data_IF_103308107378
#
_entry.id   IF_103308107378
#
_cell.length_a   1.000
_cell.length_b   1.000
_cell.length_c   1.000
_cell.angle_alpha   90.00
_cell.angle_beta   90.00
_cell.angle_gamma   90.00
#
_symmetry.space_group_name_H-M   'P 1'
#
loop_
_entity.id
_entity.type
_entity.pdbx_description
1 polymer ?
#
# COMPACT_ATOMS: atom_id res chain seq x y z
N UNK A 1 54.13 32.73 -15.95
CA UNK A 1 54.60 34.13 -16.31
C UNK A 1 53.79 34.76 -15.75
N UNK A 2 54.40 35.50 -14.72
CA UNK A 2 54.25 36.65 -13.90
C UNK A 2 53.62 37.85 -14.78
N UNK A 3 52.86 38.99 -13.93
CA UNK A 3 52.90 40.20 -14.50
C UNK A 3 51.38 40.56 -14.22
N UNK A 4 50.56 41.15 -13.04
CA UNK A 4 51.13 41.65 -11.79
C UNK A 4 50.63 43.53 -12.29
N UNK A 5 50.23 44.05 -11.67
CA UNK A 5 49.90 45.67 -10.63
C UNK A 5 49.20 46.89 -12.06
N UNK A 6 48.52 47.53 -11.50
CA UNK A 6 48.12 48.46 -9.73
C UNK A 6 47.09 49.33 -10.38
N UNK A 7 46.01 49.06 -9.65
CA UNK A 7 46.25 49.84 -8.30
C UNK A 7 45.67 51.29 -8.11
N UNK A 8 45.19 52.30 -7.31
CA UNK A 8 45.23 53.42 -6.78
C UNK A 8 43.87 54.03 -7.29
N UNK A 9 43.10 55.09 -6.07
CA UNK A 9 43.67 55.24 -4.76
C UNK A 9 42.21 55.91 -4.45
N UNK A 10 41.97 55.62 -2.68
CA UNK A 10 41.22 56.96 -2.11
C UNK A 10 39.94 57.17 -1.87
N UNK A 11 39.26 57.93 -0.64
CA UNK A 11 39.29 57.17 0.35
C UNK A 11 38.22 58.11 1.39
N UNK A 12 38.28 57.55 2.37
CA UNK A 12 38.11 57.85 4.14
C UNK A 12 36.27 58.92 3.85
N UNK A 13 36.17 58.79 4.93
CA UNK A 13 35.76 58.38 6.59
C UNK A 13 34.83 58.79 7.08
N UNK A 14 34.09 58.51 8.27
CA UNK A 14 34.69 57.61 10.02
C UNK A 14 33.49 57.78 10.80
N UNK A 15 33.74 56.90 11.81
CA UNK A 15 32.90 56.91 12.71
C UNK A 15 32.99 57.73 14.10
N UNK A 16 32.41 57.79 15.20
CA UNK A 16 32.18 57.35 16.33
C UNK A 16 30.66 57.51 16.80
N UNK A 17 30.51 56.22 18.03
CA UNK A 17 30.80 55.90 18.91
C UNK A 17 30.51 56.47 20.31
N UNK A 18 29.29 55.26 21.06
CA UNK A 18 28.98 56.35 21.95
C UNK A 18 27.80 55.33 22.64
N UNK A 19 27.98 54.71 23.94
CA UNK A 19 26.92 53.21 24.38
C UNK A 19 25.65 54.47 25.57
N UNK A 20 25.20 53.56 25.62
CA UNK A 20 23.62 54.06 26.69
C UNK A 20 22.99 53.12 27.34
N UNK A 21 22.35 52.50 28.18
CA UNK A 21 21.34 51.67 28.17
C UNK A 21 20.34 52.77 28.92
N UNK A 22 18.93 52.08 28.76
CA UNK A 22 17.75 52.08 29.85
C UNK A 22 16.19 52.16 29.19
N UNK A 23 15.79 51.42 29.49
CA UNK A 23 13.97 51.29 29.88
C UNK A 23 13.09 52.22 29.99
N UNK A 24 12.31 52.38 29.14
CA UNK A 24 10.69 52.58 29.61
C UNK A 24 9.94 52.03 28.85
N UNK A 25 8.65 51.51 29.15
CA UNK A 25 7.37 50.97 28.61
C UNK A 25 6.41 52.32 28.52
N UNK A 26 5.74 51.97 27.74
CA UNK A 26 4.03 52.47 28.15
C UNK A 26 2.92 51.73 28.38
N UNK A 27 1.90 51.97 29.29
CA UNK A 27 0.89 51.30 29.71
C UNK A 27 -0.71 51.24 29.31
N UNK A 28 -1.12 50.01 29.43
CA UNK A 28 -2.23 50.11 29.25
C UNK A 28 -3.53 51.41 29.61
N UNK A 29 -4.25 51.35 28.21
CA UNK A 29 -5.41 51.66 28.65
C UNK A 29 -7.18 51.02 27.96
N UNK A 30 -7.69 50.66 28.57
CA UNK A 30 -8.94 49.81 28.76
C UNK A 30 -9.94 50.38 27.36
N UNK A 31 -10.85 49.40 26.81
CA UNK A 31 -12.26 49.97 27.08
C UNK A 31 -12.81 48.81 27.79
N UNK A 32 -13.95 49.40 28.65
CA UNK A 32 -15.25 48.74 29.09
C UNK A 32 -15.93 47.48 28.49
N UNK A 33 -16.41 46.75 29.00
CA UNK A 33 -17.33 45.49 29.24
C UNK A 33 -18.86 45.92 28.46
N UNK A 34 -19.07 44.80 27.92
CA UNK A 34 -20.38 44.11 27.98
C UNK A 34 -21.00 43.36 27.06
N UNK A 35 -20.83 41.99 27.92
CA UNK A 35 -21.77 40.45 27.16
C UNK A 35 -21.88 40.17 28.23
N UNK A 36 -23.41 39.45 28.49
CA UNK A 36 -23.89 38.87 29.48
C UNK A 36 -23.91 37.33 29.50
N UNK A 37 -24.29 36.59 30.64
CA UNK A 37 -24.19 35.28 30.89
C UNK A 37 -25.37 34.43 30.25
N UNK A 38 -25.06 33.37 29.22
CA UNK A 38 -25.75 32.08 28.58
C UNK A 38 -25.66 31.11 29.72
N UNK A 39 -27.14 30.43 29.75
CA UNK A 39 -27.21 29.47 31.09
C UNK A 39 -26.53 28.17 30.76
N UNK A 40 -25.29 27.88 31.93
CA UNK A 40 -24.99 26.06 31.48
C UNK A 40 -26.30 25.47 32.60
N UNK A 41 -26.57 24.28 32.19
CA UNK A 41 -27.84 23.46 32.35
C UNK A 41 -26.64 22.23 33.09
N UNK A 42 -26.86 22.06 33.99
CA UNK A 42 -26.63 20.77 34.65
C UNK A 42 -27.92 19.80 35.00
N UNK A 43 -27.34 18.80 34.76
CA UNK A 43 -28.40 17.50 34.33
C UNK A 43 -28.29 16.89 36.08
N UNK A 44 -29.50 17.08 36.46
CA UNK A 44 -29.77 16.23 37.79
C UNK A 44 -30.14 14.49 37.25
N UNK A 45 -29.41 13.80 38.31
CA UNK A 45 -29.69 12.60 38.84
C UNK A 45 -30.50 12.64 39.99
N UNK A 46 -32.32 11.83 39.57
CA UNK A 46 -32.83 11.70 41.25
C UNK A 46 -33.31 10.50 41.45
N UNK A 47 -32.88 9.54 42.70
CA UNK A 47 -33.20 8.20 42.37
C UNK A 47 -34.64 7.98 43.40
N UNK A 48 -35.11 6.74 43.19
CA UNK A 48 -36.05 6.31 43.88
C UNK A 48 -37.32 6.80 44.33
N UNK A 49 -38.90 5.80 44.32
CA UNK A 49 -38.71 4.78 45.11
C UNK A 49 -39.37 3.59 44.76
N UNK A 50 -39.62 2.07 44.98
CA UNK A 50 -41.07 1.72 45.77
C UNK A 50 -41.41 0.55 44.36
N UNK A 51 -41.46 -1.19 44.76
CA UNK A 51 -42.27 -2.34 44.43
C UNK A 51 -43.78 -1.91 44.88
N UNK A 52 -44.81 -2.51 43.92
CA UNK A 52 -45.93 -2.53 44.42
C UNK A 52 -47.14 -3.26 43.41
N UNK A 53 -47.90 -4.39 43.55
CA UNK A 53 -48.86 -4.53 43.22
C UNK A 53 -49.22 -5.14 41.81
N UNK A 54 -49.71 -6.18 41.64
CA UNK A 54 -49.91 -7.00 40.59
C UNK A 54 -51.09 -6.56 39.91
N UNK A 55 -51.52 -6.33 38.63
CA UNK A 55 -52.78 -6.21 37.82
C UNK A 55 -52.57 -7.13 36.10
N UNK A 56 -53.24 -8.13 36.08
CA UNK A 56 -53.13 -8.47 34.74
C UNK A 56 -54.25 -7.83 33.67
N UNK A 57 -54.23 -7.72 32.71
CA UNK A 57 -55.35 -7.60 31.47
C UNK A 57 -55.05 -8.45 30.78
N UNK A 58 -55.49 -9.56 30.43
CA UNK A 58 -55.37 -10.18 29.22
C UNK A 58 -55.34 -9.69 27.80
N UNK A 59 -54.36 -9.77 26.97
CA UNK A 59 -54.30 -9.54 25.79
C UNK A 59 -54.40 -10.50 24.94
N UNK A 60 -54.81 -10.82 23.70
CA UNK A 60 -55.33 -11.77 22.61
C UNK A 60 -54.28 -11.65 22.10
N UNK A 61 -54.04 -13.14 21.40
CA UNK A 61 -52.78 -13.76 20.15
C UNK A 61 -52.71 -12.37 19.11
N UNK A 62 -51.64 -12.14 18.79
CA UNK A 62 -51.38 -12.19 17.50
C UNK A 62 -49.38 -12.76 17.60
N UNK A 63 -49.75 -13.79 16.72
CA UNK A 63 -48.60 -14.24 16.27
C UNK A 63 -47.64 -13.80 15.17
N UNK A 64 -46.53 -13.11 15.09
CA UNK A 64 -45.86 -12.38 13.93
C UNK A 64 -45.47 -13.43 12.65
N UNK A 65 -46.38 -13.11 11.31
CA UNK A 65 -46.22 -13.18 10.28
C UNK A 65 -44.65 -13.64 9.62
N UNK A 66 -44.63 -14.75 9.19
CA UNK A 66 -43.26 -15.27 8.63
C UNK A 66 -43.65 -14.29 6.57
N UNK A 67 -42.69 -13.63 6.86
CA UNK A 67 -42.54 -13.11 5.11
C UNK A 67 -42.42 -14.29 4.42
N UNK A 68 -43.01 -14.82 3.15
CA UNK A 68 -42.33 -16.04 2.34
C UNK A 68 -41.26 -16.07 1.90
N UNK A 69 -40.11 -16.49 1.81
CA UNK A 69 -38.84 -16.96 1.55
C UNK A 69 -39.40 -17.84 -0.01
N UNK A 70 -39.20 -17.16 -1.12
CA UNK A 70 -39.00 -17.57 -2.64
C UNK A 70 -37.97 -18.77 -2.73
N UNK A 71 -38.27 -19.88 -2.13
CA UNK A 71 -37.78 -21.13 -2.56
C UNK A 71 -37.65 -21.50 -4.59
N UNK A 72 -36.54 -21.14 -4.56
CA UNK A 72 -35.66 -21.19 -6.24
C UNK A 72 -35.51 -22.62 -5.85
N UNK A 73 -36.51 -23.59 -6.61
CA UNK A 73 -36.62 -24.99 -6.89
C UNK A 73 -35.00 -25.36 -7.38
N UNK A 74 -34.51 -26.10 -7.10
CA UNK A 74 -32.92 -26.56 -7.34
C UNK A 74 -33.49 -28.01 -8.06
N UNK A 75 -33.27 -28.19 -8.99
CA UNK A 75 -33.83 -29.82 -9.55
C UNK A 75 -32.27 -30.60 -9.18
N UNK A 76 -31.87 -31.94 -8.98
CA UNK A 76 -31.00 -32.39 -8.62
C UNK A 76 -30.19 -33.01 -9.89
N UNK A 77 -28.79 -32.66 -9.71
CA UNK A 77 -27.64 -33.29 -10.34
C UNK A 77 -26.65 -34.20 -9.80
N UNK A 78 -26.22 -35.41 -10.33
CA UNK A 78 -25.83 -36.25 -9.69
C UNK A 78 -24.74 -36.09 -9.19
N UNK A 79 -24.39 -36.90 -7.59
CA UNK A 79 -23.75 -36.47 -6.90
C UNK A 79 -22.09 -36.87 -7.23
N UNK A 80 -21.50 -35.87 -7.05
CA UNK A 80 -19.72 -35.77 -7.17
C UNK A 80 -18.71 -36.89 -6.26
N UNK A 81 -18.03 -38.03 -7.44
CA UNK A 81 -17.10 -38.45 -6.76
C UNK A 81 -15.72 -37.41 -6.80
N UNK A 82 -15.44 -37.50 -5.09
CA UNK A 82 -14.37 -37.02 -4.55
C UNK A 82 -13.20 -37.84 -5.31
N UNK A 83 -12.67 -36.97 -5.87
CA UNK A 83 -10.97 -36.93 -6.70
C UNK A 83 -10.33 -36.73 -5.49
N UNK A 84 -9.55 -37.35 -4.58
CA UNK A 84 -8.78 -37.18 -3.44
C UNK A 84 -7.65 -35.97 -3.94
N UNK A 85 -7.55 -35.55 -2.64
CA UNK A 85 -6.67 -34.04 -1.93
C UNK A 85 -5.12 -34.58 -2.94
N UNK A 86 -5.01 -33.49 -3.78
CA UNK A 86 -3.44 -33.02 -4.34
C UNK A 86 -3.03 -31.86 -2.61
N UNK A 87 -1.79 -31.85 -2.31
CA UNK A 87 -1.18 -31.26 -1.47
C UNK A 87 -0.91 -29.61 -2.24
N UNK A 88 -1.44 -28.96 -1.90
CA UNK A 88 -1.18 -27.30 -2.29
C UNK A 88 -0.58 -26.81 -1.72
N UNK A 89 0.89 -26.77 -1.78
CA UNK A 89 2.05 -26.52 -1.29
C UNK A 89 2.72 -25.96 -2.69
N UNK A 90 1.84 -26.00 -3.41
CA UNK A 90 2.71 -25.52 -4.95
C UNK A 90 1.41 -25.33 -5.85
N UNK A 91 0.96 -23.80 -5.50
CA UNK A 91 0.67 -23.21 -6.89
C UNK A 91 2.29 -22.30 -7.51
N UNK A 92 2.42 -23.03 -8.77
CA UNK A 92 3.62 -22.60 -9.46
C UNK A 92 3.49 -21.76 -9.93
N UNK A 93 4.25 -20.66 -9.23
CA UNK A 93 4.69 -19.57 -9.55
C UNK A 93 6.23 -19.66 -10.70
N UNK A 94 5.51 -19.78 -11.92
CA UNK A 94 6.89 -19.98 -13.03
C UNK A 94 7.93 -18.83 -13.00
N UNK A 95 9.01 -19.25 -13.02
CA UNK A 95 9.97 -18.43 -13.23
C UNK A 95 11.60 -18.44 -14.01
N UNK A 96 12.06 -17.56 -14.68
CA UNK A 96 13.40 -17.81 -15.38
C UNK A 96 14.27 -17.88 -13.79
N UNK A 97 14.96 -19.12 -14.43
CA UNK A 97 16.23 -18.90 -13.05
C UNK A 97 17.86 -18.35 -14.05
N UNK A 98 17.96 -17.48 -13.12
CA UNK A 98 19.88 -17.00 -13.20
C UNK A 98 20.63 -18.28 -13.55
N UNK A 99 21.85 -17.61 -14.00
CA UNK A 99 22.50 -18.74 -14.60
C UNK A 99 23.74 -19.23 -13.47
N UNK A 100 23.71 -17.86 -12.63
CA UNK A 100 24.87 -18.25 -11.12
C UNK A 100 23.84 -19.17 -10.18
N UNK A 101 22.84 -19.48 -10.00
CA UNK A 101 22.18 -20.10 -8.91
C UNK A 101 22.12 -19.02 -7.46
N UNK A 102 21.91 -17.79 -7.56
CA UNK A 102 21.86 -16.82 -7.14
C UNK A 102 19.91 -16.78 -7.01
N UNK A 103 19.21 -16.71 -5.95
CA UNK A 103 17.96 -16.25 -5.93
C UNK A 103 17.55 -14.96 -5.31
N UNK A 104 16.66 -14.60 -6.15
CA UNK A 104 16.00 -12.90 -5.88
C UNK A 104 14.69 -13.19 -5.99
N UNK A 105 14.60 -12.17 -4.89
CA UNK A 105 12.87 -12.18 -4.19
C UNK A 105 12.05 -11.28 -4.86
N UNK A 106 10.84 -11.63 -5.23
CA UNK A 106 9.90 -10.65 -5.25
C UNK A 106 9.17 -10.47 -3.86
N UNK A 107 9.59 -8.73 -3.24
CA UNK A 107 8.89 -8.51 -2.14
C UNK A 107 7.57 -7.82 -1.78
N UNK A 108 6.59 -8.22 -1.94
CA UNK A 108 5.14 -7.56 -2.21
C UNK A 108 4.41 -7.05 -0.61
N UNK A 109 4.25 -5.95 -0.50
CA UNK A 109 3.83 -5.40 0.41
C UNK A 109 2.68 -4.65 0.75
N UNK A 110 1.74 -5.40 1.31
CA UNK A 110 0.13 -4.97 1.21
C UNK A 110 -0.16 -3.32 1.97
N UNK A 111 1.01 -2.36 2.18
CA UNK A 111 0.47 -1.03 2.85
C UNK A 111 0.32 -1.14 4.38
N UNK A 112 0.12 0.09 4.51
CA UNK A 112 0.34 0.25 6.36
C UNK A 112 2.07 0.94 6.28
N UNK A 113 2.10 1.31 7.80
CA UNK A 113 4.04 1.97 7.81
C UNK A 113 4.97 0.44 7.86
N UNK A 114 5.48 0.79 6.49
CA UNK A 114 6.57 0.17 5.85
C UNK A 114 7.48 -0.82 6.54
N UNK A 115 7.77 -0.04 7.93
CA UNK A 115 8.34 -0.68 9.71
C UNK A 115 7.91 -1.88 9.55
N UNK A 116 6.71 -2.19 9.52
CA UNK A 116 5.96 -3.07 10.04
C UNK A 116 5.67 -3.87 9.46
N UNK A 117 5.76 -4.24 7.99
CA UNK A 117 5.62 -5.13 7.03
C UNK A 117 7.27 -6.01 6.93
N UNK A 118 8.03 -6.06 7.82
CA UNK A 118 9.05 -6.82 8.24
C UNK A 118 9.96 -7.11 6.47
N UNK A 119 9.82 -6.76 5.45
CA UNK A 119 10.16 -6.65 4.53
C UNK A 119 11.58 -6.17 4.45
N UNK A 120 12.14 -4.87 5.04
CA UNK A 120 13.28 -4.56 4.57
C UNK A 120 14.81 -4.93 4.83
N UNK A 121 14.64 -5.93 6.08
CA UNK A 121 15.92 -7.06 6.59
C UNK A 121 15.96 -7.80 5.09
N UNK A 122 15.45 -8.50 4.70
CA UNK A 122 15.25 -8.97 4.03
C UNK A 122 15.66 -9.43 2.57
N UNK A 123 14.97 -7.69 1.71
CA UNK A 123 15.13 -7.13 0.43
C UNK A 123 16.45 -6.54 0.44
N UNK A 124 16.96 -5.60 1.93
CA UNK A 124 18.48 -4.91 1.85
C UNK A 124 19.31 -6.54 1.77
N UNK A 125 19.82 -7.06 2.84
CA UNK A 125 20.27 -8.27 2.40
C UNK A 125 20.38 -9.09 0.91
N UNK A 126 19.60 -8.70 0.46
CA UNK A 126 19.37 -9.29 -1.48
C UNK A 126 20.15 -7.98 -2.31
N UNK A 127 19.72 -6.97 -1.96
CA UNK A 127 20.38 -5.94 -2.71
C UNK A 127 22.18 -5.78 -2.29
N UNK A 128 22.57 -5.67 -1.15
CA UNK A 128 23.85 -6.00 -1.00
C UNK A 128 24.48 -6.89 -1.08
N UNK A 129 23.53 -7.95 -1.65
CA UNK A 129 24.29 -9.60 -2.12
C UNK A 129 24.56 -9.05 -3.53
N UNK A 130 23.82 -8.39 -4.25
CA UNK A 130 23.82 -7.84 -5.64
C UNK A 130 25.16 -6.85 -5.75
N UNK A 131 25.31 -5.76 -5.14
CA UNK A 131 26.00 -4.50 -5.11
C UNK A 131 27.10 -5.19 -4.65
N UNK A 132 27.60 -6.02 -3.78
CA UNK A 132 29.01 -6.89 -3.49
C UNK A 132 29.52 -7.72 -4.65
N UNK A 133 28.78 -8.30 -5.19
CA UNK A 133 29.07 -8.58 -6.59
C UNK A 133 30.25 -7.54 -7.96
N UNK A 134 28.95 -6.16 -7.66
CA UNK A 134 29.87 -5.23 -8.74
C UNK A 134 30.93 -4.99 -7.93
N UNK A 135 31.07 -4.98 -6.77
CA UNK A 135 32.39 -4.43 -5.81
C UNK A 135 31.72 -3.19 -5.49
N UNK A 136 30.67 -2.86 -5.18
CA UNK A 136 30.08 -1.85 -4.33
C UNK A 136 29.82 -2.34 -2.81
N UNK A 137 29.88 -1.72 -1.88
CA UNK A 137 29.96 -1.76 -0.44
C UNK A 137 28.64 -1.36 0.38
N UNK A 138 27.99 -0.69 0.09
CA UNK A 138 26.50 -0.23 -0.22
C UNK A 138 25.32 -0.39 -0.97
N UNK A 139 24.51 -0.82 -1.18
CA UNK A 139 24.19 -1.03 -2.44
C UNK A 139 23.08 0.31 -2.61
N UNK A 140 22.80 0.20 -4.07
CA UNK A 140 22.22 1.31 -4.25
C UNK A 140 20.89 0.91 -4.62
N UNK A 141 19.41 1.47 -3.98
CA UNK A 141 18.12 1.37 -4.28
C UNK A 141 17.17 2.43 -5.00
N UNK A 142 16.73 2.34 -6.20
CA UNK A 142 15.78 2.77 -6.83
C UNK A 142 14.45 2.91 -6.07
N UNK A 143 13.58 3.78 -5.77
CA UNK A 143 12.58 3.80 -5.24
C UNK A 143 12.12 5.38 -6.49
N UNK A 144 10.58 4.70 -6.99
CA UNK A 144 10.07 5.24 -7.88
C UNK A 144 9.16 5.21 -7.55
N UNK A 145 8.22 6.75 -6.97
CA UNK A 145 7.32 7.43 -6.68
C UNK A 145 6.28 8.54 -7.95
N UNK A 146 5.00 8.13 -7.92
CA UNK A 146 3.89 9.01 -8.41
C UNK A 146 3.83 10.02 -7.75
N UNK A 147 3.70 11.39 -7.74
CA UNK A 147 2.91 12.41 -7.17
C UNK A 147 1.31 11.98 -6.93
N UNK A 148 0.78 12.04 -6.43
CA UNK A 148 -1.10 12.08 -5.88
C UNK A 148 -1.59 13.19 -7.15
N UNK A 149 -2.60 13.57 -7.72
CA UNK A 149 -3.21 14.00 -8.37
C UNK A 149 -3.16 15.72 -8.07
N UNK A 150 -2.75 15.86 -6.30
CA UNK A 150 -2.65 17.36 -6.33
C UNK A 150 -1.39 17.74 -6.23
N UNK A 151 -0.49 16.98 -7.00
CA UNK A 151 0.84 17.25 -6.92
C UNK A 151 2.06 17.28 -4.80
N UNK A 152 1.35 16.24 -4.72
CA UNK A 152 1.86 16.00 -3.06
C UNK A 152 2.26 14.65 -3.44
N UNK A 153 3.78 14.84 -2.55
CA UNK A 153 4.91 13.07 -2.70
C UNK A 153 3.81 11.94 -1.71
N UNK A 154 3.69 10.79 -1.78
CA UNK A 154 3.29 9.90 -1.01
C UNK A 154 3.85 9.95 0.02
N UNK A 155 3.16 10.03 1.33
CA UNK A 155 3.89 9.79 2.81
C UNK A 155 4.82 8.68 2.67
N UNK A 156 4.37 7.22 2.23
CA UNK A 156 4.79 6.31 2.15
C UNK A 156 6.15 6.50 1.37
N UNK A 157 6.72 7.27 0.88
CA UNK A 157 8.02 7.28 -0.08
C UNK A 157 8.84 7.65 1.02
N UNK A 158 8.69 8.70 1.97
CA UNK A 158 9.26 8.99 2.57
C UNK A 158 10.05 7.96 3.80
N UNK A 159 8.75 7.59 4.56
CA UNK A 159 9.12 6.23 5.05
C UNK A 159 10.07 4.94 4.60
N UNK A 160 9.60 4.39 3.14
CA UNK A 160 10.16 3.64 2.74
C UNK A 160 11.52 3.62 2.57
N UNK A 161 12.03 5.22 2.29
CA UNK A 161 13.33 5.38 1.78
C UNK A 161 13.97 5.47 3.12
N UNK A 162 13.19 6.12 4.05
CA UNK A 162 14.16 6.52 5.52
C UNK A 162 14.45 5.16 6.16
N UNK A 163 13.75 3.65 6.43
CA UNK A 163 13.78 2.37 6.42
C UNK A 163 14.65 1.69 5.77
N UNK A 164 14.88 1.69 4.37
CA UNK A 164 15.90 1.27 3.88
C UNK A 164 17.37 2.09 3.61
N UNK A 165 17.43 3.46 3.65
CA UNK A 165 18.48 3.94 3.63
C UNK A 165 19.04 3.98 5.08
N UNK A 166 18.30 4.69 6.40
CA UNK A 166 18.34 4.20 7.90
C UNK A 166 19.96 4.01 8.47
N UNK A 167 20.47 3.12 8.80
CA UNK A 167 22.03 3.18 9.10
C UNK A 167 23.28 2.91 8.29
N UNK A 168 22.91 3.75 7.10
CA UNK A 168 23.71 3.34 5.66
C UNK A 168 23.28 2.32 5.60
N UNK A 169 22.41 1.15 5.63
CA UNK A 169 22.30 0.20 4.84
C UNK A 169 22.07 0.47 3.67
N UNK A 170 21.55 1.52 2.07
CA UNK A 170 21.49 1.75 1.54
C UNK A 170 21.73 3.24 0.88
N UNK A 171 22.19 3.30 -0.24
CA UNK A 171 21.75 4.30 -1.00
C UNK A 171 20.32 4.32 -1.50
N UNK A 172 19.12 5.31 -1.35
CA UNK A 172 18.08 5.29 -1.96
C UNK A 172 18.02 6.43 -2.78
N UNK A 173 17.47 5.74 -4.12
CA UNK A 173 17.58 6.73 -4.77
C UNK A 173 16.24 7.07 -5.07
N UNK A 174 15.67 8.25 -4.39
CA UNK A 174 14.50 8.49 -4.71
C UNK A 174 14.19 9.05 -5.90
N UNK A 175 13.24 8.49 -7.12
CA UNK A 175 12.73 9.11 -8.52
C UNK A 175 11.56 9.64 -8.25
N UNK A 176 11.25 10.74 -8.21
CA UNK A 176 9.31 11.09 -8.20
C UNK A 176 9.04 11.62 -9.60
N UNK A 177 7.66 11.51 -9.68
CA UNK A 177 7.36 12.10 -11.07
C UNK A 177 5.60 12.33 -11.08
N UNK A 178 5.41 13.49 -11.76
CA UNK A 178 3.79 13.83 -11.43
C UNK A 178 3.25 12.65 -12.08
N UNK A 179 1.63 12.95 -11.41
CA UNK A 179 0.50 12.11 -11.90
C UNK A 179 0.68 12.03 -13.51
N UNK A 180 0.45 11.43 -14.25
CA UNK A 180 -0.03 11.05 -15.87
C UNK A 180 1.42 11.43 -16.47
N UNK A 181 2.41 11.62 -15.93
CA UNK A 181 4.41 11.14 -16.23
C UNK A 181 4.72 10.13 -16.17
N UNK A 182 5.72 9.74 -17.14
CA UNK A 182 6.72 8.55 -17.19
C UNK A 182 7.67 8.59 -16.70
N UNK A 183 8.24 7.25 -16.30
CA UNK A 183 9.52 7.17 -15.19
C UNK A 183 10.76 7.61 -17.11
N UNK A 184 12.12 7.86 -17.06
CA UNK A 184 12.90 7.79 -17.83
C UNK A 184 14.12 6.84 -17.59
N UNK A 185 14.26 5.77 -18.32
CA UNK A 185 14.81 4.40 -18.48
C UNK A 185 16.09 4.44 -17.44
N UNK A 186 16.91 5.27 -17.49
CA UNK A 186 17.76 5.52 -16.42
C UNK A 186 17.53 5.55 -14.97
N UNK A 187 16.47 5.75 -15.01
CA UNK A 187 16.43 5.22 -13.77
C UNK A 187 16.71 4.32 -12.92
N UNK A 188 16.67 3.23 -14.01
CA UNK A 188 17.05 1.59 -13.48
C UNK A 188 18.64 1.66 -13.69
N UNK A 189 19.61 2.68 -14.16
CA UNK A 189 20.63 2.42 -14.64
C UNK A 189 21.34 2.83 -13.13
N UNK A 190 22.50 1.59 -12.73
CA UNK A 190 23.29 1.44 -11.40
C UNK A 190 22.82 0.90 -10.23
N UNK A 191 21.78 0.49 -10.50
CA UNK A 191 21.04 0.18 -9.08
C UNK A 191 21.22 -1.69 -8.83
N UNK A 192 20.88 -1.87 -7.68
CA UNK A 192 21.19 -2.82 -6.89
C UNK A 192 19.54 -3.61 -6.23
N UNK A 193 19.25 -2.60 -6.58
CA UNK A 193 17.47 -3.10 -6.13
C UNK A 193 16.88 -1.87 -6.34
N UNK A 194 15.30 -2.60 -6.78
CA UNK A 194 14.32 -1.65 -7.39
C UNK A 194 12.85 -1.65 -6.73
N UNK A 195 12.31 -0.54 -5.69
CA UNK A 195 11.23 -0.25 -5.06
C UNK A 195 10.35 0.70 -5.98
N UNK A 196 9.24 0.02 -6.49
CA UNK A 196 8.29 0.63 -6.64
C UNK A 196 7.03 1.07 -5.39
N UNK A 197 6.76 2.86 -5.50
CA UNK A 197 5.72 2.75 -4.31
C UNK A 197 4.40 2.55 -4.39
N UNK A 198 3.97 3.30 -3.23
CA UNK A 198 2.43 3.09 -3.10
C UNK A 198 1.21 4.67 -3.50
N UNK A 199 0.00 4.72 -3.63
CA UNK A 199 -0.75 5.62 -4.35
C UNK A 199 -1.33 4.89 -5.32
N UNK A 200 -2.41 5.82 -6.35
CA UNK A 200 -3.09 5.58 -7.46
C UNK A 200 -2.60 4.25 -8.45
N UNK A 201 -2.76 3.21 -8.00
CA UNK A 201 -2.52 2.32 -8.84
C UNK A 201 -2.27 2.39 -10.29
N UNK A 202 -3.39 2.69 -11.10
CA UNK A 202 -3.20 3.23 -12.32
C UNK A 202 -2.11 4.56 -12.76
N UNK A 203 -1.89 4.98 -12.09
CA UNK A 203 -0.96 6.13 -11.78
C UNK A 203 0.39 5.98 -12.37
N UNK A 204 0.49 4.67 -11.13
CA UNK A 204 1.63 4.08 -11.06
C UNK A 204 1.89 2.85 -12.63
N UNK A 205 1.24 1.99 -12.77
CA UNK A 205 1.24 1.40 -14.01
C UNK A 205 1.59 2.26 -15.44
N UNK A 206 0.90 2.82 -15.40
CA UNK A 206 1.01 3.98 -16.85
C UNK A 206 2.84 4.76 -16.63
N UNK A 207 3.03 5.11 -15.22
CA UNK A 207 4.48 6.14 -15.03
C UNK A 207 5.55 5.02 -15.77
N UNK A 208 5.19 3.34 -15.18
CA UNK A 208 6.47 2.32 -15.55
C UNK A 208 5.98 1.84 -16.69
N UNK A 209 5.30 1.95 -17.62
CA UNK A 209 5.19 1.73 -18.93
C UNK A 209 6.12 1.65 -19.84
N UNK A 210 7.48 2.60 -19.95
CA UNK A 210 8.19 2.34 -20.84
C UNK A 210 9.55 1.19 -20.06
N UNK A 211 9.46 0.53 -18.61
CA UNK A 211 10.39 0.53 -18.15
C UNK A 211 9.77 -0.99 -17.96
N UNK A 212 8.93 -1.51 -18.63
CA UNK A 212 8.22 -3.51 -18.41
C UNK A 212 9.24 -4.17 -18.79
N UNK A 213 9.74 -3.79 -19.83
CA UNK A 213 10.80 -5.10 -20.36
C UNK A 213 12.37 -4.88 -19.50
N UNK A 214 12.56 -3.69 -19.05
CA UNK A 214 13.80 -4.15 -18.82
C UNK A 214 13.23 -4.15 -17.12
N UNK A 215 12.34 -3.50 -16.50
CA UNK A 215 12.23 -4.36 -15.29
C UNK A 215 12.58 -5.90 -15.37
N UNK A 216 11.35 -6.58 -16.52
CA UNK A 216 11.35 -8.02 -16.54
C UNK A 216 12.51 -8.30 -16.63
N UNK A 217 13.72 -7.93 -17.16
CA UNK A 217 14.80 -8.25 -17.46
C UNK A 217 15.77 -8.27 -16.46
N UNK A 218 16.12 -7.33 -15.89
CA UNK A 218 16.25 -7.36 -14.65
C UNK A 218 16.35 -8.05 -13.38
N UNK A 219 15.29 -8.20 -13.14
CA UNK A 219 14.40 -9.18 -12.14
C UNK A 219 14.94 -10.62 -12.37
N UNK A 220 14.98 -10.90 -13.82
CA UNK A 220 15.14 -12.01 -14.20
C UNK A 220 16.74 -12.08 -14.27
N UNK A 221 17.62 -10.87 -14.19
CA UNK A 221 19.02 -11.37 -14.12
C UNK A 221 19.00 -10.90 -12.70
N UNK A 222 18.83 -11.31 -11.62
CA UNK A 222 18.40 -10.90 -9.71
C UNK A 222 18.83 -9.85 -9.49
N UNK A 223 17.60 -8.80 -10.02
CA UNK A 223 17.46 -7.86 -9.63
C UNK A 223 16.25 -7.32 -8.24
N UNK A 224 16.70 -7.46 -7.36
CA UNK A 224 15.52 -8.29 -6.48
C UNK A 224 14.28 -6.62 -6.24
N UNK A 225 13.33 -6.88 -6.46
CA UNK A 225 11.96 -6.18 -6.65
C UNK A 225 11.19 -5.81 -5.23
N UNK A 226 10.80 -4.69 -4.54
CA UNK A 226 10.23 -4.68 -4.22
C UNK A 226 8.81 -4.29 -4.44
N UNK A 227 6.98 -4.35 -4.31
CA UNK A 227 6.26 -3.18 -4.47
C UNK A 227 5.97 -3.23 -3.32
N UNK A 228 5.51 -2.12 -3.56
CA UNK A 228 4.04 -1.02 -2.20
C UNK A 228 3.36 -0.96 -2.67
N UNK A 229 1.94 -1.66 -1.59
CA UNK A 229 0.46 -1.15 -2.19
C UNK A 229 0.26 -1.31 -3.81
N UNK A 230 -0.11 -0.09 -4.39
CA UNK A 230 0.11 -0.20 -5.98
C UNK A 230 1.38 -0.83 -6.43
N UNK A 231 2.47 -0.45 -6.21
CA UNK A 231 3.53 -1.46 -6.52
C UNK A 231 3.14 -2.93 -6.45
N UNK A 232 2.88 -3.45 -5.19
CA UNK A 232 2.59 -4.65 -5.15
C UNK A 232 1.49 -5.57 -6.21
N UNK A 233 0.30 -4.55 -6.56
CA UNK A 233 -0.90 -5.04 -7.47
C UNK A 233 -0.36 -4.86 -8.70
N UNK A 234 0.62 -3.95 -9.12
CA UNK A 234 1.02 -3.88 -10.78
C UNK A 234 2.22 -5.30 -11.02
N UNK A 235 2.79 -5.53 -10.03
CA UNK A 235 4.35 -6.92 -10.44
C UNK A 235 3.28 -7.96 -10.52
N UNK A 236 1.97 -7.87 -10.81
CA UNK A 236 1.19 -9.11 -11.36
C UNK A 236 1.05 -9.17 -13.17
N UNK A 237 1.03 -10.61 -13.55
CA UNK A 237 0.91 -10.19 -15.20
C UNK A 237 -0.26 -9.89 -15.83
N UNK A 238 -1.68 -9.91 -14.71
CA UNK A 238 -2.84 -8.89 -14.83
C UNK A 238 -2.92 -8.41 -13.40
N UNK A 239 -2.58 -7.22 -13.74
CA UNK A 239 -2.99 -6.06 -12.46
C UNK A 239 -3.93 -6.10 -12.30
N UNK A 240 -4.64 -5.80 -11.43
CA UNK A 240 -6.12 -5.40 -10.31
C UNK A 240 -6.09 -3.77 -10.62
N UNK A 241 -6.38 -2.88 -11.61
CA UNK A 241 -5.69 -1.55 -11.04
C UNK A 241 -6.83 -0.71 -10.49
N UNK A 242 -7.84 -1.25 -10.10
CA UNK A 242 -8.60 -0.77 -9.16
C UNK A 242 -10.08 -0.46 -9.70
N UNK A 243 -11.48 -0.14 -9.33
CA UNK A 243 -12.70 -0.49 -9.36
C UNK A 243 -13.31 -1.06 -8.34
N UNK A 244 -14.65 -1.03 -7.49
CA UNK A 244 -15.49 -1.52 -6.76
C UNK A 244 -16.43 -1.90 -6.72
N UNK A 245 -16.96 -2.18 -8.33
CA UNK A 245 -18.38 -2.29 -8.94
C UNK A 245 -18.00 -4.01 -9.57
N UNK A 246 -18.86 -5.03 -10.23
CA UNK A 246 -18.77 -6.19 -10.96
C UNK A 246 -20.42 -5.96 -11.39
N UNK A 247 -20.52 -5.52 -12.79
CA UNK A 247 -21.76 -5.83 -13.20
C UNK A 247 -22.75 -4.71 -12.62
N UNK A 248 -22.14 -3.60 -12.23
CA UNK A 248 -22.99 -2.47 -11.36
C UNK A 248 -22.99 -2.71 -9.55
N UNK A 249 -23.00 -3.88 -9.41
CA UNK A 249 -22.77 -4.62 -7.99
C UNK A 249 -21.89 -3.84 -7.21
N UNK A 250 -21.76 -3.65 -6.04
CA UNK A 250 -20.67 -3.25 -5.31
C UNK A 250 -20.00 -4.63 -4.54
N UNK A 251 -18.92 -4.50 -5.00
CA UNK A 251 -17.89 -5.80 -4.70
C UNK A 251 -16.87 -4.99 -3.42
N UNK A 252 -16.65 -3.92 -3.22
CA UNK A 252 -15.81 -3.60 -2.35
C UNK A 252 -15.79 -2.11 -1.80
N UNK A 253 -15.83 -1.51 -0.56
CA UNK A 253 -16.02 0.14 -0.66
C UNK A 253 -15.18 1.12 -1.73
N UNK A 254 -16.38 2.04 -2.00
CA UNK A 254 -15.77 2.70 -3.10
C UNK A 254 -14.60 3.65 -2.82
N UNK A 255 -13.61 4.09 -1.58
CA UNK A 255 -12.84 4.64 -1.09
C UNK A 255 -11.39 3.55 -1.76
N UNK A 256 -11.69 2.48 -2.06
CA UNK A 256 -10.74 1.80 -2.45
C UNK A 256 -10.60 1.26 -4.32
N UNK A 257 -11.89 2.16 -4.51
CA UNK A 257 -11.55 2.29 -6.20
C UNK A 257 -10.42 2.55 -7.05
N UNK A 258 -9.43 3.25 -6.57
CA UNK A 258 -8.37 4.18 -7.56
C UNK A 258 -9.45 5.11 -8.54
N UNK A 259 -10.69 5.52 -8.05
CA UNK A 259 -11.36 6.27 -9.08
C UNK A 259 -11.84 5.68 -10.60
N UNK A 260 -12.10 4.13 -10.90
CA UNK A 260 -12.71 3.37 -11.48
C UNK A 260 -13.72 2.72 -10.57
N UNK A 261 -14.77 2.79 -11.62
CA UNK A 261 -16.34 2.01 -11.00
C UNK A 261 -15.89 0.89 -10.92
N UNK A 262 -16.34 0.11 -12.00
CA UNK A 262 -15.82 -1.75 -11.99
C UNK A 262 -14.57 -1.44 -12.10
N UNK A 263 -14.37 -2.98 -11.74
CA UNK A 263 -13.13 -3.71 -11.46
C UNK A 263 -12.48 -3.91 -12.82
N UNK A 264 -11.04 -2.98 -13.06
CA UNK A 264 -10.35 -3.43 -14.12
C UNK A 264 -9.13 -4.01 -13.91
N UNK A 265 -8.45 -5.05 -14.93
CA UNK A 265 -7.41 -5.73 -15.04
C UNK A 265 -6.76 -5.30 -16.34
N UNK A 266 -5.50 -4.97 -16.29
CA UNK A 266 -4.54 -4.68 -16.98
C UNK A 266 -3.46 -5.12 -16.84
N UNK A 267 -2.80 -4.94 -18.12
CA UNK A 267 -1.34 -6.30 -18.66
C UNK A 267 -0.22 -5.03 -17.48
N UNK A 268 0.42 -6.37 -16.03
CA UNK A 268 0.59 -5.22 -15.76
C UNK A 268 2.55 -5.48 -15.86
N UNK A 269 3.19 -5.82 -14.91
CA UNK A 269 4.59 -5.98 -15.09
C UNK A 269 5.03 -7.59 -15.12
N UNK A 270 4.10 -8.30 -14.70
CA UNK A 270 4.33 -9.96 -15.45
C UNK A 270 5.64 -10.58 -14.46
N UNK A 271 5.55 -10.06 -12.79
CA UNK A 271 6.66 -10.72 -12.21
C UNK A 271 6.17 -12.33 -11.08
N UNK A 272 4.70 -11.71 -11.51
CA UNK A 272 3.73 -12.80 -10.78
C UNK A 272 3.05 -13.16 -11.64
N UNK A 273 2.34 -14.36 -11.63
CA UNK A 273 1.26 -14.90 -12.53
C UNK A 273 -0.07 -14.68 -11.83
N UNK A 274 0.39 -14.64 -10.72
CA UNK A 274 -1.04 -14.04 -9.63
C UNK A 274 -1.45 -13.05 -9.56
N UNK A 275 -2.86 -12.24 -9.76
CA UNK A 275 -3.02 -11.43 -9.61
C UNK A 275 -2.87 -11.31 -8.08
N UNK A 276 -2.50 -9.87 -8.02
CA UNK A 276 -2.39 -9.14 -6.37
C UNK A 276 -3.30 -8.46 -6.16
N UNK A 277 -4.30 -8.19 -5.03
CA UNK A 277 -4.33 -6.89 -4.38
C UNK A 277 -4.20 -6.87 -2.72
N UNK A 278 -4.18 -5.62 -2.11
CA UNK A 278 -3.50 -4.87 -1.29
C UNK A 278 -4.59 -4.21 -0.10
N UNK A 279 -4.12 -3.78 1.02
CA UNK A 279 -4.76 -3.42 2.09
C UNK A 279 -6.48 -4.07 1.69
N UNK A 280 -5.48 -5.61 2.22
CA UNK A 280 -6.61 -6.76 1.52
C UNK A 280 -7.90 -6.76 3.12
N UNK A 281 -8.35 -6.53 4.45
CA UNK A 281 -8.84 -6.51 5.44
C UNK A 281 -8.92 -4.95 5.84
N UNK A 282 -7.78 -4.37 5.34
CA UNK A 282 -7.85 -2.74 6.31
C UNK A 282 -8.80 -1.74 4.78
N UNK A 283 -9.00 -2.24 4.09
CA UNK A 283 -9.43 -1.48 2.83
C UNK A 283 -10.68 -2.72 2.33
N UNK A 284 -11.04 -3.43 2.81
CA UNK A 284 -11.89 -4.69 2.84
C UNK A 284 -11.76 -4.48 0.68
N UNK A 285 -10.76 -4.69 0.53
CA UNK A 285 -10.09 -5.56 -1.02
C UNK A 285 -10.42 -6.73 -1.25
N UNK A 286 -10.20 -8.07 -0.54
CA UNK A 286 -10.23 -9.52 -0.63
C UNK A 286 -12.06 -9.61 -1.02
N UNK A 287 -12.80 -8.50 -0.65
CA UNK A 287 -14.18 -9.82 -1.33
C UNK A 287 -14.15 -8.55 -2.98
N UNK A 288 -13.11 -7.95 -3.16
CA UNK A 288 -13.53 -7.11 -4.69
C UNK A 288 -12.82 -8.40 -5.14
N UNK A 289 -11.43 -9.27 -4.36
CA UNK A 289 -10.83 -10.45 -5.49
C UNK A 289 -11.41 -11.37 -5.56
N UNK A 290 -12.11 -11.99 -4.51
CA UNK A 290 -13.06 -12.94 -4.01
C UNK A 290 -14.49 -12.63 -5.41
N UNK A 291 -14.91 -11.62 -5.68
CA UNK A 291 -15.79 -11.35 -7.13
C UNK A 291 -15.52 -11.35 -8.05
N UNK A 292 -14.36 -10.99 -8.23
CA UNK A 292 -13.67 -11.16 -9.39
C UNK A 292 -13.30 -12.56 -9.45
N UNK A 293 -13.30 -13.02 -8.91
CA UNK A 293 -12.94 -14.82 -9.29
C UNK A 293 -14.39 -15.34 -9.35
N UNK A 294 -15.52 -14.99 -8.82
CA UNK A 294 -16.41 -15.69 -8.72
C UNK A 294 -17.03 -14.82 -10.70
N UNK A 295 -16.96 -13.89 -11.05
CA UNK A 295 -16.95 -13.61 -12.60
C UNK A 295 -16.47 -13.82 -13.26
N UNK A 296 -15.12 -14.82 -13.02
CA UNK A 296 -13.94 -15.24 -13.84
C UNK A 296 -13.08 -14.47 -14.25
N UNK A 297 -13.01 -13.43 -13.87
CA UNK A 297 -11.70 -12.23 -14.42
C UNK A 297 -10.61 -12.61 -14.16
N UNK A 298 -10.47 -13.27 -12.86
CA UNK A 298 -8.83 -13.58 -12.51
C UNK A 298 -9.52 -15.71 -12.27
N UNK A 299 -8.59 -16.61 -12.40
CA UNK A 299 -8.39 -17.73 -12.09
C UNK A 299 -8.04 -17.94 -10.03
N UNK A 300 -7.01 -17.21 -10.11
CA UNK A 300 -6.33 -17.19 -8.67
C UNK A 300 -6.10 -16.20 -8.51
N UNK A 301 -5.78 -15.62 -7.11
CA UNK A 301 -5.32 -14.52 -6.78
C UNK A 301 -4.51 -14.31 -5.56
N UNK A 302 -3.92 -13.65 -4.97
CA UNK A 302 -3.83 -12.92 -3.55
C UNK A 302 -3.90 -11.93 -3.08
N UNK A 303 -4.57 -11.32 -1.60
CA UNK A 303 -4.79 -9.93 -1.69
C UNK A 303 -3.93 -10.20 -0.08
N UNK A 304 -3.27 -9.24 0.01
CA UNK A 304 -2.15 -8.87 1.28
C UNK A 304 -2.16 -7.57 2.32
N UNK A 305 -2.40 -8.22 3.18
CA UNK A 305 -2.74 -7.29 4.50
C UNK A 305 -2.11 -6.30 4.28
N UNK A 306 -2.26 -4.94 5.09
CA UNK A 306 -1.10 -3.68 5.70
C UNK A 306 -0.32 -4.56 6.53
N UNK A 307 0.88 -4.06 7.07
CA UNK A 307 1.85 -4.23 7.90
C UNK A 307 2.00 -6.09 7.23
N UNK A 308 2.49 -6.47 6.13
CA UNK A 308 2.50 -7.58 5.47
C UNK A 308 3.23 -7.87 4.21
N UNK A 309 4.32 -8.40 4.20
CA UNK A 309 5.25 -9.07 3.51
C UNK A 309 4.65 -10.30 2.34
N UNK A 310 4.32 -10.52 1.65
CA UNK A 310 4.73 -11.40 0.64
C UNK A 310 6.13 -11.90 -0.20
N UNK A 311 6.86 -12.86 0.19
CA UNK A 311 7.97 -12.97 -0.53
C UNK A 311 7.96 -13.93 -1.62
N UNK A 312 7.92 -13.66 -3.10
CA UNK A 312 7.96 -14.82 -4.00
C UNK A 312 9.48 -15.34 -4.69
N UNK A 313 10.16 -15.88 -3.96
CA UNK A 313 11.45 -16.60 -4.29
C UNK A 313 11.97 -17.35 -4.97
N UNK A 314 12.31 -18.75 -5.60
CA UNK A 314 12.45 -19.98 -5.95
C UNK A 314 11.97 -21.07 -4.92
N UNK A 315 11.34 -20.72 -4.05
CA UNK A 315 10.98 -21.64 -2.92
C UNK A 315 9.35 -21.65 -2.68
N UNK A 316 9.22 -21.63 -1.06
CA UNK A 316 7.56 -21.83 -0.82
C UNK A 316 7.60 -20.42 -0.55
N UNK A 317 6.05 -19.80 -1.08
CA UNK A 317 5.73 -18.55 -0.59
C UNK A 317 5.78 -17.98 1.06
N UNK A 318 6.74 -17.28 1.38
CA UNK A 318 6.98 -16.91 2.55
C UNK A 318 6.16 -15.53 2.63
N UNK A 319 5.17 -15.22 4.05
CA UNK A 319 4.48 -14.31 4.70
C UNK A 319 5.36 -13.81 5.84
N UNK A 320 5.56 -12.49 6.01
CA UNK A 320 6.29 -11.48 6.92
C UNK A 320 5.16 -10.90 7.64
N UNK A 321 5.79 -10.23 8.44
CA UNK A 321 5.18 -8.82 9.04
C UNK A 321 4.04 -9.34 10.24
N UNK A 322 2.87 -8.49 10.01
CA UNK A 322 1.70 -8.95 11.45
C UNK A 322 0.16 -9.46 10.88
N UNK A 323 0.24 -9.60 9.52
CA UNK A 323 -1.02 -9.36 9.04
C UNK A 323 -0.86 -10.81 8.43
N UNK A 324 -1.97 -10.81 7.41
CA UNK A 324 -2.35 -12.42 6.72
C UNK A 324 -2.11 -11.97 4.72
N UNK A 325 -2.07 -13.04 4.22
CA UNK A 325 -1.66 -13.37 2.98
C UNK A 325 -3.32 -13.97 2.76
N UNK A 326 -4.45 -13.58 1.73
CA UNK A 326 -5.36 -14.37 1.43
C UNK A 326 -5.02 -14.99 0.21
N UNK A 327 -5.27 -16.32 0.05
CA UNK A 327 -5.50 -16.68 -1.55
C UNK A 327 -6.60 -17.14 -1.90
N UNK A 328 -6.89 -17.02 -2.83
CA UNK A 328 -8.99 -16.96 -3.62
C UNK A 328 -8.25 -17.76 -4.91
N UNK A 329 -8.64 -18.43 -4.84
CA UNK A 329 -9.30 -19.39 -6.31
C UNK A 329 -10.64 -19.70 -6.42
N UNK A 330 -10.59 -19.71 -8.05
CA UNK A 330 -12.05 -20.05 -8.22
C UNK A 330 -12.34 -20.92 -8.72
N UNK A 331 -13.66 -21.46 -8.56
CA UNK A 331 -13.78 -23.15 -8.56
C UNK A 331 -15.02 -23.45 -9.43
N UNK A 332 -15.77 -24.12 -10.19
CA UNK A 332 -17.01 -24.54 -11.33
C UNK A 332 -17.65 -24.11 -10.77
N UNK A 333 -18.29 -24.13 -9.02
CA UNK A 333 -19.78 -23.94 -8.18
C UNK A 333 -19.57 -22.92 -7.09
N UNK A 334 -17.95 -22.71 -6.54
CA UNK A 334 -17.79 -21.97 -5.63
C UNK A 334 -16.14 -21.37 -6.09
N UNK A 335 -15.81 -20.12 -5.02
CA UNK A 335 -14.86 -19.76 -5.04
C UNK A 335 -14.15 -19.98 -3.66
N UNK A 336 -12.74 -20.63 -3.26
CA UNK A 336 -12.31 -20.62 -2.37
C UNK A 336 -11.16 -19.96 -1.55
N UNK A 337 -11.27 -19.71 -0.12
CA UNK A 337 -10.47 -18.80 0.52
C UNK A 337 -9.58 -19.59 1.34
N UNK A 338 -8.48 -19.04 1.48
CA UNK A 338 -7.70 -19.84 2.76
C UNK A 338 -6.12 -18.79 2.95
N UNK A 339 -6.13 -18.65 4.31
CA UNK A 339 -4.94 -18.09 4.72
C UNK A 339 -3.73 -18.28 4.76
N UNK A 340 -2.56 -17.60 4.63
CA UNK A 340 -1.33 -17.92 5.40
C UNK A 340 -0.92 -16.63 6.36
N UNK A 341 -0.69 -17.02 7.62
CA UNK A 341 -0.47 -16.14 8.38
C UNK A 341 1.50 -15.91 8.46
N UNK A 342 2.03 -15.16 9.03
CA UNK A 342 3.31 -14.91 8.80
C UNK A 342 3.96 -15.31 10.04
#
# INVERSE_FOLDING_TARGET
MRLDQRRVLHGRGAAPGGAGRARSGPRRTEPRRQAGPGRRRRVRLRTHPGPGGRHHPQRRRRRPQRLPVLEARHRPRAGPRVASCRRLDHVPVERPRTGDGRVVSIHLVGGGPFVAADAAAGFTAEATARSAAVGRTVPRIALLSVASADGASPSSTADIAEVLGGSRAAEVLVTEVAAGAVFETTVLSDVDALVVGGGRTPDYLDAVAPLVDQIRLLVSDGLPYLGYSAGAMIAADRALVGGFRIGGVEVCPEAASEGLDEVELREGLGLVDLTIDVHAVQAGTLARLVAAAEAEFVTAGLAVDEDTTLVVGEGALEVRGTGSVWRVLAGDESVSVATMGA
#
